data_IF_993849763346
#
_entry.id   IF_993849763346
#
_cell.length_a   1.000
_cell.length_b   1.000
_cell.length_c   1.000
_cell.angle_alpha   90.00
_cell.angle_beta   90.00
_cell.angle_gamma   90.00
#
_symmetry.space_group_name_H-M   'P 1'
#
loop_
_entity.id
_entity.type
_entity.pdbx_description
1 polymer ?
#
# COMPACT_ATOMS: atom_id res chain seq x y z
N UNK A 1 -4.19 10.68 10.31
CA UNK A 1 -5.61 10.42 9.91
C UNK A 1 -6.14 11.04 8.36
N UNK A 2 -5.97 12.01 8.30
CA UNK A 2 -5.82 12.86 6.99
C UNK A 2 -5.25 12.23 6.03
N UNK A 3 -4.33 12.07 6.08
CA UNK A 3 -3.26 11.44 5.07
C UNK A 3 -3.56 10.05 4.46
N UNK A 4 -3.78 8.95 6.05
CA UNK A 4 -4.45 7.87 5.59
C UNK A 4 -6.01 8.32 4.88
N UNK A 5 -6.63 9.10 4.97
CA UNK A 5 -8.01 8.83 4.29
C UNK A 5 -8.10 9.55 2.98
N UNK A 6 -6.94 10.23 3.15
CA UNK A 6 -6.39 10.83 1.14
C UNK A 6 -5.78 9.73 0.90
N UNK A 7 -5.36 8.99 0.99
CA UNK A 7 -4.88 7.69 0.70
C UNK A 7 -5.75 6.93 0.53
N UNK A 8 -6.47 6.32 1.08
CA UNK A 8 -7.98 5.59 0.56
C UNK A 8 -8.79 6.23 -0.84
N UNK A 9 -8.71 6.92 -0.44
CA UNK A 9 -9.87 8.07 -1.78
C UNK A 9 -8.99 8.08 -2.99
N UNK A 10 -7.79 8.07 -2.77
CA UNK A 10 -6.38 8.42 -3.93
C UNK A 10 -6.53 6.90 -4.74
N UNK A 11 -6.74 5.89 -3.69
CA UNK A 11 -6.60 4.51 -4.11
C UNK A 11 -7.93 3.73 -5.20
N UNK A 12 -9.17 4.91 -4.45
CA UNK A 12 -10.28 4.62 -5.30
C UNK A 12 -10.41 5.43 -6.97
N UNK A 13 -9.61 6.17 -6.42
CA UNK A 13 -9.40 7.19 -7.83
C UNK A 13 -8.89 6.04 -9.02
N UNK A 14 -7.11 5.46 -8.03
CA UNK A 14 -6.53 4.68 -9.19
C UNK A 14 -7.45 3.23 -9.73
N UNK A 15 -8.05 3.06 -8.49
CA UNK A 15 -9.05 1.80 -9.20
C UNK A 15 -10.02 2.28 -10.04
N UNK A 16 -10.74 3.27 -10.31
CA UNK A 16 -12.30 3.71 -11.22
C UNK A 16 -11.23 4.42 -12.20
N UNK A 17 -10.78 5.54 -12.13
CA UNK A 17 -10.30 6.45 -13.27
C UNK A 17 -8.94 6.42 -13.55
N UNK A 18 -8.09 6.62 -12.78
CA UNK A 18 -6.54 6.83 -13.70
C UNK A 18 -6.03 5.72 -13.62
N UNK A 19 -6.32 4.15 -13.37
CA UNK A 19 -6.02 3.20 -14.05
C UNK A 19 -6.97 1.98 -14.29
N UNK A 20 -8.25 2.55 -14.03
CA UNK A 20 -9.23 2.14 -14.42
C UNK A 20 -9.30 0.26 -14.25
N UNK A 21 -9.05 -0.31 -13.80
CA UNK A 21 -9.15 -1.87 -13.43
C UNK A 21 -10.15 -2.15 -12.79
N UNK A 22 -11.03 -1.22 -11.94
CA UNK A 22 -11.90 -1.37 -11.33
C UNK A 22 -13.29 -0.55 -11.51
N UNK A 23 -13.28 -0.11 -12.55
CA UNK A 23 -14.56 1.49 -13.45
C UNK A 23 -15.95 0.97 -12.36
N UNK A 24 -16.11 0.02 -12.55
CA UNK A 24 -17.67 -0.51 -12.09
C UNK A 24 -18.01 -0.44 -10.34
N UNK A 25 -16.86 -0.05 -9.01
CA UNK A 25 -16.55 -0.07 -8.29
C UNK A 25 -17.70 0.73 -7.64
N UNK A 26 -18.44 0.08 -6.48
CA UNK A 26 -19.49 0.90 -5.66
C UNK A 26 -19.30 0.16 -4.74
N UNK A 27 -18.20 0.83 -3.69
CA UNK A 27 -18.09 0.19 -2.20
C UNK A 27 -18.24 1.12 -1.18
N UNK A 28 -19.08 0.82 -0.13
CA UNK A 28 -19.49 1.57 1.05
C UNK A 28 -18.19 1.90 2.14
N UNK A 29 -18.24 2.38 3.30
CA UNK A 29 -17.01 2.72 3.82
C UNK A 29 -16.38 1.39 5.01
N UNK A 30 -17.66 0.36 5.19
CA UNK A 30 -17.33 -0.82 5.90
C UNK A 30 -16.89 -1.56 4.59
N UNK A 31 -17.12 -1.80 3.30
CA UNK A 31 -16.25 -2.35 2.64
C UNK A 31 -14.52 -1.97 2.23
N UNK A 32 -14.36 -0.45 2.42
CA UNK A 32 -13.15 -0.22 2.51
C UNK A 32 -12.46 -0.99 3.39
N UNK A 33 -12.48 -0.73 4.76
CA UNK A 33 -12.25 -0.86 5.82
C UNK A 33 -11.98 -2.28 5.76
N UNK A 34 -12.64 -3.01 5.34
CA UNK A 34 -12.60 -4.37 5.04
C UNK A 34 -11.05 -4.89 3.63
N UNK A 35 -10.47 -3.67 3.16
CA UNK A 35 -10.29 -4.16 2.09
C UNK A 35 -10.56 -4.93 0.82
N UNK A 36 -12.40 -4.86 0.31
CA UNK A 36 -12.76 -5.54 -0.50
C UNK A 36 -12.82 -5.11 -1.54
N UNK A 37 -11.91 -4.10 -1.74
CA UNK A 37 -11.53 -3.45 -3.47
C UNK A 37 -10.78 -4.82 -3.83
N UNK A 38 -10.27 -4.75 -5.75
CA UNK A 38 -9.61 -5.31 -6.04
C UNK A 38 -8.10 -4.94 -6.25
N UNK A 39 -7.31 -5.86 -6.22
CA UNK A 39 -5.61 -5.32 -5.67
C UNK A 39 -5.78 -4.70 -4.36
N UNK A 40 -4.02 -4.57 -4.59
CA UNK A 40 -3.89 -3.82 -2.82
C UNK A 40 -2.53 -2.93 -3.31
N UNK A 41 -2.48 -1.94 -1.72
CA UNK A 41 -1.65 -1.00 -2.32
C UNK A 41 -0.87 -0.99 -0.92
N UNK A 42 0.18 -1.75 -1.26
CA UNK A 42 1.21 -2.40 -0.15
C UNK A 42 2.25 -0.83 0.34
N UNK A 43 2.80 -0.52 0.90
CA UNK A 43 3.72 0.37 1.72
C UNK A 43 4.67 -0.42 2.46
N UNK A 44 6.35 0.20 1.65
CA UNK A 44 7.14 0.00 2.48
C UNK A 44 7.25 0.45 3.98
N UNK A 45 7.82 -0.89 4.79
CA UNK A 45 7.92 -0.45 5.89
C UNK A 45 6.32 -1.27 6.62
N UNK A 46 5.58 -1.83 5.74
CA UNK A 46 4.49 -2.98 6.38
C UNK A 46 4.65 -4.53 6.50
N UNK A 47 3.85 -5.04 6.66
CA UNK A 47 4.17 -6.47 6.35
C UNK A 47 4.04 -6.94 5.14
N UNK A 48 3.73 -6.81 4.27
CA UNK A 48 3.61 -6.71 3.01
C UNK A 48 4.53 -6.46 1.93
N UNK A 49 5.38 -5.45 2.76
CA UNK A 49 6.62 -4.96 1.70
C UNK A 49 7.72 -4.41 3.09
N UNK A 50 8.19 -5.31 3.74
CA UNK A 50 9.01 -5.08 5.39
C UNK A 50 10.19 -4.03 4.72
N UNK A 51 10.93 -3.82 3.91
CA UNK A 51 11.87 -3.52 3.25
C UNK A 51 11.71 -1.78 3.55
N UNK A 52 12.37 -0.93 4.18
CA UNK A 52 12.02 0.29 4.12
C UNK A 52 13.07 0.96 3.20
N UNK A 53 13.67 0.35 2.95
CA UNK A 53 14.80 0.76 1.47
C UNK A 53 13.65 0.83 0.14
N UNK A 54 13.44 0.23 0.05
CA UNK A 54 12.27 0.12 -1.04
C UNK A 54 11.81 1.62 -1.38
N UNK A 55 11.49 2.84 -0.45
CA UNK A 55 11.00 4.03 -0.47
C UNK A 55 12.51 4.82 -1.42
N UNK A 56 13.82 3.91 -1.49
CA UNK A 56 14.42 4.94 -2.43
C UNK A 56 14.29 4.66 -3.59
N UNK A 57 13.42 3.53 -3.86
CA UNK A 57 13.20 3.23 -5.54
C UNK A 57 11.87 4.66 -5.54
N UNK A 58 11.02 4.65 -4.93
CA UNK A 58 9.76 5.01 -5.18
C UNK A 58 10.07 6.72 -5.07
N UNK A 59 11.30 7.05 -4.14
CA UNK A 59 11.99 8.27 -4.40
C UNK A 59 12.15 9.28 -5.50
N UNK A 60 13.25 8.18 -6.32
CA UNK A 60 13.95 8.18 -7.89
C UNK A 60 13.05 8.02 -9.11
N UNK A 61 12.09 7.20 -8.78
CA UNK A 61 10.95 7.07 -9.86
C UNK A 61 9.90 7.90 -10.34
N UNK A 62 9.86 8.48 -8.98
CA UNK A 62 8.98 10.04 -8.95
C UNK A 62 9.46 11.17 -8.66
N UNK A 63 10.91 11.04 -8.92
CA UNK A 63 11.45 12.35 -8.09
C UNK A 63 10.65 13.08 -7.09
N UNK A 64 10.50 12.19 -6.38
CA UNK A 64 9.33 12.88 -4.96
C UNK A 64 9.93 14.42 -4.45
N UNK A 65 11.33 14.23 -4.14
CA UNK A 65 11.47 15.69 -3.33
C UNK A 65 11.74 16.85 -4.07
N UNK A 66 12.08 16.67 -5.61
CA UNK A 66 12.29 17.75 -6.47
C UNK A 66 10.49 18.24 -6.58
N UNK A 67 9.70 17.22 -7.11
CA UNK A 67 8.26 17.19 -7.33
C UNK A 67 7.60 17.68 -5.86
N UNK A 68 7.61 17.52 -4.89
CA UNK A 68 6.51 17.51 -3.51
C UNK A 68 7.44 18.39 -2.50
N UNK A 69 8.71 18.46 -2.64
CA UNK A 69 9.45 18.99 -0.98
C UNK A 69 9.38 17.29 -0.04
N UNK A 70 8.85 16.50 -0.23
CA UNK A 70 8.81 15.44 0.69
C UNK A 70 10.15 14.73 0.51
N UNK A 71 10.74 14.77 1.84
CA UNK A 71 12.23 14.12 2.03
C UNK A 71 12.27 12.67 3.05
N UNK A 72 13.44 11.96 2.76
CA UNK A 72 13.49 10.82 3.71
C UNK A 72 14.55 11.38 4.54
N UNK A 73 14.76 10.52 5.89
CA UNK A 73 15.63 11.20 6.36
C UNK A 73 16.88 9.65 6.79
N UNK A 74 17.72 9.50 6.74
CA UNK A 74 18.55 8.60 6.85
C UNK A 74 17.80 7.51 7.40
N UNK A 75 17.47 6.90 8.03
CA UNK A 75 16.50 5.91 8.47
C UNK A 75 15.64 5.52 7.89
N UNK A 76 15.20 6.73 6.59
CA UNK A 76 14.32 6.28 5.60
C UNK A 76 12.98 6.30 6.28
N UNK A 77 12.23 7.44 6.96
CA UNK A 77 11.16 7.99 7.84
C UNK A 77 11.06 9.26 6.70
N UNK A 78 9.47 9.18 6.83
CA UNK A 78 9.43 10.18 5.46
C UNK A 78 9.46 11.22 6.49
N UNK A 79 9.56 12.61 5.26
CA UNK A 79 9.46 13.84 6.46
C UNK A 79 8.81 14.98 5.42
N UNK A 80 7.53 15.69 5.63
CA UNK A 80 6.85 15.57 6.96
C UNK A 80 6.13 14.46 7.42
N UNK A 81 5.97 13.99 8.36
CA UNK A 81 5.44 12.78 9.00
C UNK A 81 4.16 12.49 8.68
N UNK A 82 3.22 13.26 7.85
CA UNK A 82 1.71 13.20 7.40
C UNK A 82 1.74 12.77 6.05
N UNK A 83 2.54 12.42 5.81
CA UNK A 83 3.11 11.61 4.26
C UNK A 83 2.94 9.95 4.73
N UNK A 84 2.46 9.97 3.43
CA UNK A 84 2.25 7.97 2.90
C UNK A 84 2.76 7.91 1.47
N UNK A 85 3.57 7.10 1.14
CA UNK A 85 4.11 6.22 -0.30
C UNK A 85 3.79 4.74 -0.46
N UNK A 86 3.51 3.61 -1.24
CA UNK A 86 3.45 2.94 -1.99
C UNK A 86 3.23 2.52 -3.37
N UNK A 87 3.04 1.47 -3.18
CA UNK A 87 2.77 0.60 -4.49
C UNK A 87 0.90 0.33 -4.74
N UNK A 88 0.49 0.40 -6.24
CA UNK A 88 -0.67 -0.53 -6.47
C UNK A 88 -0.46 -1.66 -6.96
N UNK A 89 -1.10 -2.42 -6.93
CA UNK A 89 -1.10 -4.02 -7.61
C UNK A 89 -2.48 -4.42 -7.56
N UNK A 90 -2.85 -4.31 -9.59
CA UNK A 90 -3.95 -4.61 -9.58
C UNK A 90 -4.83 -5.94 -9.71
N UNK A 91 -3.84 -6.97 -9.83
CA UNK A 91 -4.23 -8.34 -9.24
C UNK A 91 -5.28 -8.45 -8.37
N UNK A 92 -6.74 -9.60 -9.10
CA UNK A 92 -7.52 -9.50 -7.99
C UNK A 92 -7.99 -10.37 -6.85
N UNK A 93 -6.06 -11.09 -7.12
CA UNK A 93 -5.73 -12.30 -6.36
C UNK A 93 -4.72 -11.67 -5.00
N UNK A 94 -4.26 -10.92 -5.14
CA UNK A 94 -3.41 -9.80 -4.22
C UNK A 94 -4.18 -9.83 -3.57
N UNK A 95 -3.83 -10.12 -1.60
CA UNK A 95 -3.98 -9.74 -0.78
C UNK A 95 -3.12 -9.22 0.25
N UNK A 96 -3.53 -8.55 1.13
CA UNK A 96 -2.50 -8.01 2.01
C UNK A 96 -2.36 -9.49 3.16
N UNK A 97 -1.09 -9.41 3.61
CA UNK A 97 -0.40 -10.52 4.71
C UNK A 97 0.18 -9.98 5.73
N UNK A 98 1.01 -10.81 6.57
CA UNK A 98 1.81 -10.68 7.38
C UNK A 98 2.52 -11.76 7.33
N UNK A 99 4.10 -11.86 8.19
CA UNK A 99 5.09 -12.62 7.90
C UNK A 99 4.39 -13.71 9.25
N UNK A 100 3.96 -13.56 10.01
CA UNK A 100 3.20 -14.44 11.31
C UNK A 100 2.12 -15.47 10.28
N UNK A 101 1.11 -14.95 9.65
CA UNK A 101 0.03 -15.57 9.14
C UNK A 101 0.77 -16.56 8.00
N UNK A 102 2.18 -16.36 7.03
CA UNK A 102 3.06 -17.49 6.86
C UNK A 102 3.39 -18.46 7.79
N UNK A 103 4.22 -18.12 8.77
CA UNK A 103 4.32 -19.08 9.60
C UNK A 103 3.34 -20.14 10.23
N UNK A 104 2.21 -19.39 10.78
CA UNK A 104 1.15 -20.08 11.21
C UNK A 104 0.67 -21.46 9.90
N UNK A 105 0.76 -20.92 8.99
CA UNK A 105 -0.05 -22.01 7.53
C UNK A 105 1.64 -22.73 7.49
N UNK A 106 2.79 -22.54 7.33
CA UNK A 106 4.13 -23.83 7.81
C UNK A 106 3.77 -24.51 8.19
N UNK A 107 3.67 -24.40 9.69
CA UNK A 107 3.57 -25.05 10.68
C UNK A 107 2.91 -25.93 10.81
N UNK A 108 1.17 -25.33 10.22
CA UNK A 108 -0.23 -26.15 10.48
C UNK A 108 0.19 -27.48 9.41
N UNK A 109 1.15 -27.63 8.32
CA UNK A 109 1.28 -28.24 7.32
C UNK A 109 2.31 -29.35 7.75
N UNK A 110 3.16 -28.76 8.51
CA UNK A 110 4.43 -29.65 8.63
C UNK A 110 4.23 -31.16 10.22
N UNK A 111 2.51 -31.12 10.44
CA UNK A 111 1.68 -31.78 12.05
C UNK A 111 0.81 -32.68 10.81
N UNK A 112 0.99 -32.80 9.58
CA UNK A 112 0.21 -33.49 9.09
C UNK A 112 1.02 -34.71 8.27
#
# INVERSE_FOLDING_TARGET
>A
RLAEALTEQLHEKVRRDFWGYAPAENLNTNDLIKAKYSGIRPAPGYPACPEHSEKDKIWEILSVEENTGISLTETRAIYPAASVCGWYFSHPDARYFSLGDKWSQSTNNKNL
#
